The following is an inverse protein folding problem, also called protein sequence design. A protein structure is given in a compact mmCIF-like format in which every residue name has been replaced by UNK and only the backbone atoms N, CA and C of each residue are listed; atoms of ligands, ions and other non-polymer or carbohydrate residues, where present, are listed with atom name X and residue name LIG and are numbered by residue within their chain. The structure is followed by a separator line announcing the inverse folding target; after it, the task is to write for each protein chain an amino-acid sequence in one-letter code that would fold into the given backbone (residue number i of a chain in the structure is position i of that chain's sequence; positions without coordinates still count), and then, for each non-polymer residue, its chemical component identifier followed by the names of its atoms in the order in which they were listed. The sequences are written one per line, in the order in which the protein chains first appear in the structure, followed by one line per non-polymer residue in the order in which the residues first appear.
data_IF_583875811979
#
_entry.id   IF_583875811979
#
_cell.length_a   1.000
_cell.length_b   1.000
_cell.length_c   1.000
_cell.angle_alpha   90.00
_cell.angle_beta   90.00
_cell.angle_gamma   90.00
#
_symmetry.space_group_name_H-M   'P 1'
#
loop_
_entity.id
_entity.type
_entity.pdbx_description
1 polymer ?
#
# COMPACT_ATOMS: atom_id res chain seq x y z
N UNK A 1 2.59 -8.20 -5.27
CA UNK A 1 1.20 -7.76 -4.97
C UNK A 1 -0.36 -7.61 -5.71
N UNK A 2 -1.25 -7.70 -5.16
CA UNK A 2 -2.18 -7.52 -6.34
C UNK A 2 -2.80 -6.46 -5.41
N UNK A 3 -3.59 -5.66 -6.36
CA UNK A 3 -4.47 -4.52 -5.81
C UNK A 3 -5.69 -4.98 -5.30
N UNK A 4 -5.42 -4.04 -4.30
CA UNK A 4 -7.19 -4.13 -3.34
C UNK A 4 -8.57 -4.31 -4.43
N UNK A 5 -8.87 -5.70 -4.55
CA UNK A 5 -10.19 -5.62 -5.09
C UNK A 5 -11.34 -5.80 -4.43
N UNK A 6 -12.58 -5.20 -4.60
CA UNK A 6 -14.21 -5.32 -3.73
C UNK A 6 -14.30 -5.97 -4.71
N UNK A 7 -15.65 -6.72 -4.29
CA UNK A 7 -16.80 -7.10 -5.01
C UNK A 7 -16.78 -8.63 -4.47
N UNK A 8 -16.40 -9.13 -3.24
CA UNK A 8 -17.07 -10.32 -2.18
C UNK A 8 -16.32 -9.86 -0.79
N UNK A 9 -17.46 -10.40 0.46
CA UNK A 9 -17.04 -10.61 1.60
C UNK A 9 -15.86 -9.86 2.03
N UNK A 10 -14.84 -10.62 1.85
CA UNK A 10 -13.25 -10.24 1.71
C UNK A 10 -12.86 -8.99 2.39
N UNK A 11 -13.76 -7.96 1.76
CA UNK A 11 -13.62 -6.74 2.26
C UNK A 11 -14.05 -5.94 3.25
N UNK A 12 -14.94 -6.58 3.42
CA UNK A 12 -15.89 -6.30 4.55
C UNK A 12 -15.30 -6.63 5.80
N UNK A 13 -14.88 -7.77 5.65
CA UNK A 13 -13.72 -8.63 7.23
C UNK A 13 -12.64 -7.47 7.18
N UNK A 14 -11.93 -7.32 5.87
CA UNK A 14 -10.48 -6.89 6.26
C UNK A 14 -10.36 -5.48 6.02
N UNK A 15 -12.04 -4.42 6.06
CA UNK A 15 -11.57 -3.37 6.80
C UNK A 15 -11.50 -2.75 7.74
N UNK A 16 -10.65 -1.46 8.01
CA UNK A 16 -9.74 -1.61 8.84
C UNK A 16 -10.24 -1.62 10.30
N UNK A 17 -11.24 -1.16 10.21
CA UNK A 17 -12.70 -1.16 11.43
C UNK A 17 -12.95 -2.89 12.02
N UNK A 18 -12.82 -3.69 11.56
CA UNK A 18 -13.08 -5.14 11.76
C UNK A 18 -11.27 -5.78 12.03
N UNK A 19 -10.91 -5.74 11.03
CA UNK A 19 -8.93 -6.06 11.21
C UNK A 19 -9.13 -7.28 10.72
N UNK A 20 -9.52 -8.01 10.20
CA UNK A 20 -9.73 -9.52 9.89
C UNK A 20 -8.84 -9.89 8.49
N UNK A 21 -7.34 -10.59 8.78
CA UNK A 21 -6.34 -10.70 7.22
C UNK A 21 -7.45 -11.73 6.35
N UNK A 22 -7.85 -11.10 5.08
CA UNK A 22 -9.10 -11.85 4.99
C UNK A 22 -8.41 -11.44 2.62
N UNK A 23 -8.13 -12.74 3.07
CA UNK A 23 -7.31 -12.39 1.20
C UNK A 23 -8.92 -13.14 0.58
N UNK A 24 -8.78 -13.07 -0.75
CA UNK A 24 -9.86 -13.50 -1.99
C UNK A 24 -8.60 -14.12 -2.92
N UNK A 25 -9.21 -15.47 -2.97
CA UNK A 25 -8.64 -15.94 -3.61
C UNK A 25 -9.37 -16.01 -5.53
N UNK A 26 -8.89 -16.28 -6.11
CA UNK A 26 -9.96 -15.64 -7.20
C UNK A 26 -9.36 -16.46 -8.68
N UNK A 27 -9.71 -16.49 -9.97
CA UNK A 27 -9.53 -17.46 -11.14
C UNK A 27 -10.27 -16.24 -12.06
N UNK A 28 -9.43 -15.34 -12.60
CA UNK A 28 -9.95 -14.16 -13.25
C UNK A 28 -9.18 -14.03 -14.70
N UNK A 29 -9.81 -13.54 -15.78
CA UNK A 29 -10.87 -13.77 -16.07
C UNK A 29 -11.98 -14.89 -15.87
N UNK A 30 -12.92 -14.82 -15.22
CA UNK A 30 -13.87 -15.85 -15.48
C UNK A 30 -14.96 -16.03 -15.79
N UNK A 31 -15.49 -16.45 -17.30
CA UNK A 31 -16.32 -16.27 -18.06
C UNK A 31 -17.58 -17.00 -18.03
N UNK A 32 -17.67 -17.54 -16.92
CA UNK A 32 -19.20 -18.36 -16.13
C UNK A 32 -19.43 -17.94 -15.05
N UNK A 33 -18.65 -16.63 -14.35
CA UNK A 33 -19.10 -15.94 -13.43
C UNK A 33 -20.49 -15.49 -13.40
N UNK A 34 -21.42 -15.55 -12.46
CA UNK A 34 -22.67 -14.74 -12.20
C UNK A 34 -23.54 -15.30 -13.46
N UNK A 35 -23.39 -16.53 -14.07
CA UNK A 35 -23.83 -16.66 -14.98
C UNK A 35 -24.83 -18.60 -15.00
N UNK A 36 -25.74 -18.62 -15.73
CA UNK A 36 -26.99 -20.30 -15.12
C UNK A 36 -25.36 -21.04 -15.85
N UNK A 37 -24.41 -20.72 -16.46
CA UNK A 37 -23.74 -21.39 -17.10
C UNK A 37 -22.32 -22.00 -15.56
N UNK A 38 -22.36 -21.10 -14.66
CA UNK A 38 -21.22 -21.47 -13.68
C UNK A 38 -21.80 -22.91 -12.63
N UNK A 39 -21.42 -24.15 -13.34
CA UNK A 39 -21.81 -25.60 -12.91
C UNK A 39 -20.61 -26.26 -12.84
N UNK A 40 -21.11 -27.17 -11.86
CA UNK A 40 -19.80 -27.97 -11.31
C UNK A 40 -18.55 -28.63 -12.95
N UNK A 41 -19.38 -28.90 -13.80
CA UNK A 41 -18.35 -29.80 -14.51
C UNK A 41 -17.52 -28.41 -15.08
N UNK A 42 -17.74 -27.28 -14.93
CA UNK A 42 -16.83 -26.03 -15.15
C UNK A 42 -15.47 -25.63 -14.19
N UNK A 43 -15.69 -26.67 -12.69
CA UNK A 43 -14.64 -26.55 -11.95
C UNK A 43 -13.62 -27.50 -12.16
N UNK A 44 -12.07 -27.10 -12.18
CA UNK A 44 -11.16 -28.02 -12.30
C UNK A 44 -10.71 -28.62 -10.82
N UNK A 45 -10.72 -29.79 -10.68
CA UNK A 45 -10.47 -30.63 -9.47
C UNK A 45 -9.03 -30.22 -8.62
N UNK A 46 -8.13 -29.78 -10.27
CA UNK A 46 -6.34 -29.31 -9.71
C UNK A 46 -6.54 -28.11 -9.17
N UNK A 47 -7.18 -27.05 -10.00
CA UNK A 47 -7.19 -25.56 -8.99
C UNK A 47 -7.84 -25.56 -8.00
N UNK A 48 -9.13 -26.70 -7.55
CA UNK A 48 -9.80 -26.37 -6.14
C UNK A 48 -8.48 -27.10 -5.35
N UNK A 49 -8.16 -27.97 -5.35
CA UNK A 49 -6.79 -28.65 -4.49
C UNK A 49 -6.04 -27.79 -4.83
N UNK A 50 -5.49 -27.14 -5.48
CA UNK A 50 -4.63 -26.10 -5.11
C UNK A 50 -4.96 -24.54 -4.38
N UNK A 51 -6.58 -24.39 -4.88
CA UNK A 51 -6.81 -23.25 -4.02
C UNK A 51 -7.26 -23.45 -2.36
N UNK A 52 -7.56 -24.98 -1.99
CA UNK A 52 -7.91 -25.20 -0.95
C UNK A 52 -6.42 -25.70 0.37
N UNK A 53 -5.67 -25.97 -0.41
CA UNK A 53 -3.54 -26.32 -0.29
C UNK A 53 -3.70 -24.64 0.52
N UNK A 54 -3.95 -24.28 -0.82
CA UNK A 54 -3.24 -22.17 -0.25
C UNK A 54 -4.17 -22.04 0.78
N UNK A 55 -5.49 -21.99 0.81
CA UNK A 55 -6.05 -21.07 1.56
C UNK A 55 -5.94 -22.37 3.49
N UNK A 56 -5.86 -23.78 3.36
CA UNK A 56 -5.51 -24.01 4.79
C UNK A 56 -3.60 -23.63 4.92
N UNK A 57 -3.17 -23.69 4.27
CA UNK A 57 -1.75 -23.13 4.58
C UNK A 57 -1.69 -21.62 5.22
N UNK A 58 -2.66 -20.78 5.02
CA UNK A 58 -2.36 -19.62 5.15
C UNK A 58 -3.36 -19.51 6.41
N UNK A 59 -4.12 -20.20 6.94
CA UNK A 59 -5.14 -20.66 7.90
C UNK A 59 -3.97 -21.39 9.19
N UNK A 60 -3.34 -21.96 8.80
CA UNK A 60 -2.42 -22.56 9.50
C UNK A 60 -1.36 -21.63 10.16
N UNK A 61 -0.40 -20.88 9.02
CA UNK A 61 0.55 -20.05 9.66
C UNK A 61 -0.42 -19.06 10.21
N UNK A 62 -1.54 -18.17 10.22
CA UNK A 62 -1.97 -16.93 10.58
C UNK A 62 -2.34 -17.72 12.50
N UNK A 63 -2.89 -19.01 12.28
CA UNK A 63 -2.94 -20.23 13.48
C UNK A 63 -2.00 -20.03 14.49
N UNK A 64 -0.71 -20.21 13.93
CA UNK A 64 0.83 -21.10 14.40
C UNK A 64 1.76 -19.49 14.53
N UNK A 65 1.28 -18.73 13.87
CA UNK A 65 2.84 -17.65 13.92
C UNK A 65 2.96 -17.15 15.13
N UNK A 66 4.41 -17.02 15.17
CA UNK A 66 5.04 -16.28 16.71
C UNK A 66 5.90 -15.31 16.55
N UNK A 67 6.86 -15.45 17.67
CA UNK A 67 7.93 -13.96 17.46
C UNK A 67 8.65 -14.02 16.23
N UNK A 68 8.74 -15.43 15.90
CA UNK A 68 10.09 -15.90 14.64
C UNK A 68 9.42 -15.23 13.58
N UNK A 69 7.70 -15.67 13.10
CA UNK A 69 7.54 -15.83 11.97
C UNK A 69 6.71 -13.88 11.72
N UNK A 70 6.47 -13.25 13.13
CA UNK A 70 6.44 -11.85 12.99
C UNK A 70 7.55 -10.96 12.86
N UNK A 71 9.22 -11.53 13.09
CA UNK A 71 10.38 -10.78 13.05
C UNK A 71 10.54 -11.02 11.24
N UNK A 72 10.39 -12.16 10.78
CA UNK A 72 10.51 -12.49 9.50
C UNK A 72 9.56 -11.79 8.41
N UNK A 73 8.76 -11.51 9.12
CA UNK A 73 7.54 -11.01 8.09
C UNK A 73 7.73 -8.95 8.02
N UNK A 74 7.97 -8.52 9.51
CA UNK A 74 8.84 -7.15 9.51
C UNK A 74 10.24 -7.27 8.47
N UNK A 75 10.88 -7.81 8.56
CA UNK A 75 11.76 -7.50 7.97
C UNK A 75 11.72 -7.99 6.43
N UNK A 76 10.48 -8.65 5.79
CA UNK A 76 10.27 -9.23 4.35
C UNK A 76 9.64 -7.77 4.12
N UNK A 77 8.80 -7.10 5.25
CA UNK A 77 7.90 -5.85 4.44
C UNK A 77 9.03 -4.64 4.39
N UNK A 78 9.82 -4.66 5.40
CA UNK A 78 10.84 -3.48 5.08
C UNK A 78 11.31 -3.66 3.77
N UNK A 79 12.22 -4.90 3.46
CA UNK A 79 12.49 -5.14 2.18
C UNK A 79 11.55 -5.00 0.98
N UNK A 80 10.40 -5.47 1.44
CA UNK A 80 9.30 -4.84 0.05
C UNK A 80 8.97 -3.40 -0.04
N UNK A 81 9.26 -2.84 1.11
CA UNK A 81 9.11 -1.49 0.85
C UNK A 81 10.36 -0.51 -0.09
N UNK A 82 11.33 -1.36 0.19
CA UNK A 82 12.81 -0.52 0.02
C UNK A 82 12.63 -0.62 -1.12
N UNK A 83 12.11 -1.46 -1.51
CA UNK A 83 12.62 -2.06 -2.91
C UNK A 83 11.17 -1.49 -4.34
N UNK A 84 10.32 -1.25 -3.66
CA UNK A 84 9.00 -0.17 -3.98
C UNK A 84 9.39 1.00 -3.91
N UNK A 85 10.57 2.06 -2.88
CA UNK A 85 10.53 3.13 -2.58
C UNK A 85 11.94 4.03 -4.24
N UNK A 86 12.32 3.03 -4.33
CA UNK A 86 13.69 3.14 -5.19
C UNK A 86 13.18 2.58 -6.43
N UNK A 87 12.37 1.76 -6.93
CA UNK A 87 11.55 1.96 -8.03
C UNK A 87 10.77 3.25 -8.26
N UNK A 88 10.16 3.75 -7.60
CA UNK A 88 9.05 5.14 -7.61
C UNK A 88 9.94 6.28 -7.79
N UNK A 89 11.17 6.19 -7.32
CA UNK A 89 12.11 7.60 -7.48
C UNK A 89 12.45 7.41 -8.48
N UNK A 90 12.80 6.28 -9.51
CA UNK A 90 13.42 6.08 -10.54
C UNK A 90 12.14 6.26 -11.80
N UNK A 91 11.38 6.05 -11.39
CA UNK A 91 10.32 5.89 -12.58
C UNK A 91 9.79 7.73 -12.49
N UNK A 92 9.67 8.11 -11.30
CA UNK A 92 9.38 9.55 -11.54
C UNK A 92 10.74 10.23 -12.05
N UNK A 93 12.05 10.07 -11.78
CA UNK A 93 12.74 10.56 -12.44
C UNK A 93 12.47 10.78 -14.09
N UNK A 94 12.13 9.66 -14.30
CA UNK A 94 12.17 9.14 -16.03
C UNK A 94 10.85 9.84 -16.65
N UNK A 95 9.83 9.59 -15.54
CA UNK A 95 8.34 10.62 -16.02
C UNK A 95 8.65 12.06 -15.68
N UNK A 96 9.27 12.38 -15.14
CA UNK A 96 9.47 14.14 -15.28
C UNK A 96 10.08 14.62 -16.42
N UNK A 97 11.41 13.72 -16.62
CA UNK A 97 12.61 13.85 -17.67
C UNK A 97 11.77 14.29 -18.95
N UNK A 98 10.78 13.00 -19.47
CA UNK A 98 9.92 12.70 -20.65
C UNK A 98 8.47 13.70 -20.78
N UNK A 99 8.46 14.41 -19.76
CA UNK A 99 7.17 15.33 -19.83
C UNK A 99 7.22 16.22 -20.64
N UNK A 100 6.93 17.04 -21.28
CA UNK A 100 6.74 17.77 -22.61
C UNK A 100 6.57 19.61 -21.91
N UNK A 101 5.53 19.68 -20.61
CA UNK A 101 5.06 20.35 -20.12
C UNK A 101 5.85 20.67 -18.67
N UNK A 102 6.04 21.89 -18.24
CA UNK A 102 5.74 22.37 -16.96
C UNK A 102 5.38 21.63 -15.75
N UNK A 103 4.02 22.24 -16.40
CA UNK A 103 2.70 21.60 -15.67
C UNK A 103 2.50 20.01 -15.21
N UNK A 104 2.85 19.39 -16.73
CA UNK A 104 3.12 17.86 -16.18
C UNK A 104 4.56 17.49 -15.60
N UNK A 105 5.29 18.18 -15.70
CA UNK A 105 6.33 18.04 -14.84
C UNK A 105 6.21 18.14 -12.97
N UNK A 106 5.40 19.21 -12.88
CA UNK A 106 4.84 19.56 -11.58
C UNK A 106 4.12 18.03 -11.09
N UNK A 107 2.97 17.92 -11.65
CA UNK A 107 2.00 17.05 -11.43
C UNK A 107 2.44 15.48 -11.29
N UNK A 108 3.62 14.98 -11.76
CA UNK A 108 4.25 14.03 -11.82
C UNK A 108 5.08 13.78 -10.17
N UNK A 109 5.93 14.89 -10.16
CA UNK A 109 6.40 15.20 -8.90
C UNK A 109 5.65 15.56 -7.75
N UNK A 110 4.79 15.98 -7.78
CA UNK A 110 3.40 16.48 -6.91
C UNK A 110 2.89 14.63 -6.60
N UNK A 111 2.64 14.34 -7.04
CA UNK A 111 1.66 12.82 -7.13
C UNK A 111 2.46 11.72 -6.51
N UNK A 112 4.21 11.60 -7.27
CA UNK A 112 5.14 10.98 -6.55
C UNK A 112 5.00 11.63 -5.00
N UNK A 113 5.45 12.21 -4.40
CA UNK A 113 5.59 12.62 -2.87
C UNK A 113 4.45 12.74 -2.30
N UNK A 114 3.40 12.81 -2.65
CA UNK A 114 1.80 11.99 -2.16
C UNK A 114 1.62 10.66 -1.97
N UNK A 115 2.21 9.93 -3.47
CA UNK A 115 1.80 8.53 -2.73
C UNK A 115 3.11 7.94 -1.75
N UNK A 116 4.37 8.48 -1.93
CA UNK A 116 5.41 8.14 -0.98
C UNK A 116 5.23 8.70 0.26
N UNK A 117 4.76 9.57 0.89
CA UNK A 117 3.87 10.10 2.12
C UNK A 117 3.08 8.83 2.55
N UNK A 118 2.20 8.84 1.73
CA UNK A 118 0.87 7.96 1.98
C UNK A 118 1.40 6.43 2.24
N UNK A 119 2.31 5.84 1.38
CA UNK A 119 2.72 4.36 1.03
C UNK A 119 3.39 4.12 2.80
N UNK A 120 4.62 5.12 2.85
CA UNK A 120 5.40 5.36 4.20
C UNK A 120 4.60 5.05 5.71
N UNK A 121 3.41 5.70 5.37
CA UNK A 121 2.46 6.10 6.46
C UNK A 121 1.88 4.27 6.58
N UNK A 122 1.11 4.15 5.77
CA UNK A 122 0.40 2.59 5.65
C UNK A 122 1.66 1.69 5.96
N UNK A 123 2.77 2.14 5.40
CA UNK A 123 3.64 0.62 5.62
C UNK A 123 4.05 0.54 7.64
N UNK A 124 3.95 1.80 8.08
CA UNK A 124 4.21 1.58 9.27
C UNK A 124 2.98 1.39 10.21
N UNK A 125 1.91 1.97 9.42
CA UNK A 125 0.81 1.36 10.35
C UNK A 125 0.95 0.05 10.04
N UNK A 126 0.81 -0.89 8.79
CA UNK A 126 1.08 -1.95 8.81
C UNK A 126 2.10 -3.35 9.91
N UNK A 127 3.10 -2.51 9.90
CA UNK A 127 4.21 -2.94 11.02
C UNK A 127 3.93 -3.07 12.31
N UNK A 128 2.76 -2.38 12.27
CA UNK A 128 2.80 -1.78 13.83
C UNK A 128 1.22 -3.46 13.87
N UNK A 129 0.66 -3.82 13.16
CA UNK A 129 0.01 -5.14 13.23
C UNK A 129 0.87 -6.11 13.60
N UNK A 130 1.98 -6.22 13.48
CA UNK A 130 3.06 -7.90 13.97
C UNK A 130 2.72 -7.70 15.19
N UNK A 131 2.65 -6.91 16.32
CA UNK A 131 1.81 -6.78 17.92
C UNK A 131 1.00 -7.62 17.69
N UNK A 132 0.01 -7.84 16.99
CA UNK A 132 -1.30 -9.31 17.03
C UNK A 132 -0.56 -10.67 17.05
N UNK A 133 0.33 -10.62 16.15
CA UNK A 133 0.91 -11.75 16.03
C UNK A 133 1.96 -12.67 17.30
N UNK A 134 2.80 -11.45 17.65
CA UNK A 134 3.10 -11.49 18.66
C UNK A 134 3.50 -10.03 19.71
N UNK A 135 3.07 -10.11 20.90
CA UNK A 135 3.59 -8.71 21.77
C UNK A 135 4.68 -8.39 21.91
N UNK A 136 5.65 -8.84 21.91
CA UNK A 136 7.48 -8.48 21.75
C UNK A 136 7.61 -7.97 20.55
N UNK A 137 7.04 -7.95 19.41
CA UNK A 137 7.39 -7.07 18.75
C UNK A 137 7.56 -5.64 18.65
N UNK A 138 6.27 -5.15 19.30
CA UNK A 138 6.53 -3.66 20.35
C UNK A 138 7.31 -3.06 20.14
N UNK A 139 8.68 -3.65 20.79
CA UNK A 139 10.00 -3.10 21.05
C UNK A 139 10.46 -3.29 19.36
N UNK A 140 10.14 -3.85 18.72
CA UNK A 140 10.98 -3.78 17.07
C UNK A 140 10.49 -3.57 16.06
N UNK A 141 8.71 -2.69 16.12
CA UNK A 141 8.16 -1.93 15.12
C UNK A 141 8.75 -0.55 15.24
N UNK A 142 9.02 0.02 16.41
CA UNK A 142 9.57 1.50 15.98
C UNK A 142 11.21 1.65 15.12
N UNK A 143 11.68 0.72 15.29
CA UNK A 143 13.28 0.47 14.44
C UNK A 143 12.76 0.53 13.13
N UNK A 144 12.19 -0.30 12.69
CA UNK A 144 11.36 -0.82 11.23
C UNK A 144 10.84 0.27 10.66
N UNK A 145 9.81 1.27 11.67
CA UNK A 145 9.16 2.47 10.66
C UNK A 145 9.81 2.75 10.74
N UNK A 146 11.48 3.91 11.85
CA UNK A 146 11.89 4.83 11.52
C UNK A 146 12.91 4.21 9.97
N UNK A 147 13.20 3.06 9.75
CA UNK A 147 14.07 2.63 8.86
C UNK A 147 13.38 2.89 7.20
N UNK A 148 12.56 2.51 7.49
CA UNK A 148 11.00 2.66 6.57
C UNK A 148 10.87 4.20 5.53
N UNK A 149 10.58 5.37 6.74
CA UNK A 149 10.76 6.65 7.01
C UNK A 149 12.17 7.36 6.22
N UNK A 150 13.18 6.39 6.99
CA UNK A 150 14.36 7.06 6.48
C UNK A 150 14.80 7.13 5.04
N UNK A 151 14.88 5.71 4.55
CA UNK A 151 14.32 5.28 3.34
C UNK A 151 13.72 6.03 2.30
N UNK A 152 12.15 6.09 2.42
CA UNK A 152 11.17 7.01 1.70
C UNK A 152 12.41 8.66 1.50
N UNK A 153 12.43 8.55 2.75
CA UNK A 153 13.36 9.98 2.64
C UNK A 153 14.07 10.45 1.66
N UNK A 154 14.91 9.38 1.88
CA UNK A 154 16.50 9.30 0.91
C UNK A 154 15.87 9.28 -0.11
N UNK A 155 15.42 8.59 -0.90
CA UNK A 155 14.66 8.15 -2.12
C UNK A 155 14.17 9.35 -2.69
N UNK A 156 13.48 10.19 -2.06
CA UNK A 156 12.76 11.61 -2.44
C UNK A 156 13.72 12.28 -2.52
N UNK A 157 14.70 12.35 -1.46
CA UNK A 157 16.42 13.55 -1.67
C UNK A 157 16.99 13.37 -3.28
N UNK A 158 16.92 12.40 -3.52
CA UNK A 158 17.69 11.61 -4.33
C UNK A 158 17.16 11.35 -5.77
N UNK A 159 15.75 11.83 -5.90
CA UNK A 159 15.10 12.65 -6.71
C UNK A 159 14.89 13.39 -7.17
N UNK A 160 14.59 14.34 -6.44
CA UNK A 160 14.91 15.78 -5.95
C UNK A 160 16.16 16.29 -6.85
N UNK A 161 17.11 15.82 -6.11
CA UNK A 161 18.56 16.15 -6.51
C UNK A 161 18.82 15.49 -7.90
N UNK A 162 18.29 14.69 -8.70
CA UNK A 162 18.14 14.13 -10.03
C UNK A 162 17.31 15.24 -11.07
N UNK A 163 16.56 15.71 -10.12
CA UNK A 163 15.32 16.60 -10.91
C UNK A 163 15.83 18.33 -10.96
N UNK A 164 16.65 18.26 -10.50
CA UNK A 164 17.38 19.57 -9.60
C UNK A 164 17.32 20.68 -11.37
N UNK A 165 16.64 21.72 -11.51
CA UNK A 165 16.56 22.65 -12.59
C UNK A 165 15.37 22.15 -13.26
N UNK A 166 14.48 21.04 -13.52
CA UNK A 166 13.81 20.58 -14.31
C UNK A 166 12.45 21.15 -13.67
N UNK A 167 12.34 20.96 -12.30
CA UNK A 167 11.28 21.11 -11.04
C UNK A 167 11.40 23.03 -11.02
N UNK A 168 12.27 23.51 -10.81
CA UNK A 168 12.55 25.17 -10.39
C UNK A 168 12.84 25.85 -11.00
N UNK A 169 13.46 25.61 -12.70
CA UNK A 169 13.07 26.62 -13.55
C UNK A 169 11.28 27.56 -13.93
N UNK A 170 10.45 27.10 -12.92
CA UNK A 170 9.33 27.92 -13.12
C UNK A 170 8.37 28.81 -12.16
N UNK A 171 9.49 28.87 -10.69
CA UNK A 171 9.59 29.53 -9.48
C UNK A 171 9.81 31.18 -9.78
N UNK A 172 10.34 31.41 -10.94
CA UNK A 172 10.67 32.63 -11.60
C UNK A 172 9.70 33.29 -11.69
N UNK A 173 9.27 32.72 -11.89
CA UNK A 173 7.05 33.30 -13.03
C UNK A 173 6.23 33.50 -12.12
N UNK A 174 6.61 34.05 -10.15
CA UNK A 174 5.67 34.70 -9.91
C UNK A 174 4.61 34.21 -9.29
N UNK A 175 4.24 32.21 -9.23
CA UNK A 175 3.65 31.75 -8.56
C UNK A 175 3.62 31.38 -7.12
N UNK A 176 2.59 31.98 -6.60
CA UNK A 176 3.08 31.28 -4.53
C UNK A 176 4.08 30.20 -4.35
N UNK A 177 4.99 29.78 -4.35
CA UNK A 177 5.93 28.66 -3.70
C UNK A 177 4.97 28.04 -2.47
N UNK A 178 3.91 27.64 -2.57
CA UNK A 178 3.06 26.77 -1.13
C UNK A 178 3.39 25.20 -1.25
N UNK A 179 4.97 24.92 -0.86
CA UNK A 179 4.98 24.01 -0.49
C UNK A 179 4.78 23.33 0.93
N UNK A 180 3.47 22.98 0.58
CA UNK A 180 2.79 22.50 2.27
C UNK A 180 3.60 21.37 2.67
N UNK A 181 3.91 21.42 3.62
CA UNK A 181 4.44 20.67 4.86
C UNK A 181 3.65 19.20 4.68
N UNK A 182 4.39 18.31 5.15
CA UNK A 182 3.18 16.51 4.91
C UNK A 182 2.53 16.79 6.03
N UNK A 183 2.13 17.79 6.94
CA UNK A 183 1.89 18.16 7.98
C UNK A 183 0.21 18.82 7.86
N UNK A 184 0.56 19.83 6.48
CA UNK A 184 -0.61 20.74 6.56
C UNK A 184 -1.12 20.26 5.22
N UNK A 185 -1.34 19.17 4.27
CA UNK A 185 -1.93 18.63 3.59
C UNK A 185 -3.45 19.02 3.34
N UNK A 186 -4.10 19.31 3.04
CA UNK A 186 -5.39 19.67 2.79
C UNK A 186 -6.43 18.47 2.95
N UNK A 187 -6.03 17.75 2.08
CA UNK A 187 -6.27 16.36 1.76
C UNK A 187 -6.48 15.55 3.15
N UNK A 188 -5.62 15.22 4.26
CA UNK A 188 -5.70 14.73 5.28
C UNK A 188 -6.89 15.37 6.10
N UNK A 189 -6.94 16.62 6.05
CA UNK A 189 -8.05 17.03 7.22
C UNK A 189 -9.53 16.34 6.33
N UNK A 190 -9.57 16.56 5.08
CA UNK A 190 -10.56 16.08 4.34
C UNK A 190 -10.61 14.54 3.70
N UNK A 191 -9.68 13.74 4.46
CA UNK A 191 -9.56 12.47 4.89
C UNK A 191 -10.20 12.06 6.33
N UNK A 192 -9.77 12.72 7.06
CA UNK A 192 -9.86 12.72 8.09
C UNK A 192 -11.81 13.30 8.83
N UNK A 193 -12.49 14.22 7.99
CA UNK A 193 -14.00 13.54 7.81
C UNK A 193 -14.65 12.66 7.08
N UNK A 194 -13.73 11.89 6.01
CA UNK A 194 -14.21 10.90 5.43
C UNK A 194 -14.25 9.89 6.14
N UNK A 195 -14.11 9.77 7.63
CA UNK A 195 -14.69 8.66 8.86
C UNK A 195 -16.08 8.25 8.01
N UNK A 196 -16.03 7.09 7.62
CA UNK A 196 -17.35 6.02 7.14
C UNK A 196 -18.04 6.53 8.28
N UNK A 197 -19.16 7.13 8.77
CA UNK A 197 -20.09 7.21 9.54
C UNK A 197 -21.13 5.75 9.50
N UNK A 198 -20.95 4.59 10.13
CA UNK A 198 -21.47 3.63 10.39
C UNK A 198 -23.01 3.58 10.12
N UNK A 199 -23.69 3.51 8.59
CA UNK A 199 -25.42 3.91 8.59
C UNK A 199 -25.78 2.39 8.62
N UNK A 200 -24.99 1.32 9.41
CA UNK A 200 -26.02 0.58 9.90
C UNK A 200 -25.95 0.35 11.27
N UNK A 201 -27.05 0.53 12.48
CA UNK A 201 -26.68 0.23 13.81
C UNK A 201 -26.27 -1.24 13.58
N UNK A 202 -24.97 -1.23 14.66
CA UNK A 202 -24.53 -2.76 15.35
C UNK A 202 -25.96 -3.12 16.20
N UNK A 203 -25.87 -4.90 16.06
CA UNK A 203 -26.63 -5.24 17.43
C UNK A 203 -26.18 -4.81 18.72
#
# INVERSE_FOLDING_TARGET
ETVFSAGSDHYILSDPTVGIPTPIIIHWPDKFYHSSEDTPDKVSPDSLARSGALAAVYAYWLATAGAAEAEWLGHWMVSRFTSWAGRAAAEVVETVRGASTAAARQAAWAHYRRNNVFRTDRMAAALSQLVRIDPGMRDRVPAWSERVAAFAAEEERWAEAALDGLIRDEDDSGAPSGIMSSSDAPWKAEAARLIPHRIFPGP
#
